data_IF_262480012806
#
_entry.id   IF_262480012806
#
_cell.length_a   1.000
_cell.length_b   1.000
_cell.length_c   1.000
_cell.angle_alpha   90.00
_cell.angle_beta   90.00
_cell.angle_gamma   90.00
#
_symmetry.space_group_name_H-M   'P 1'
#
loop_
_entity.id
_entity.type
_entity.pdbx_description
1 polymer ?
#
# COMPACT_ATOMS: atom_id res chain seq x y z
N UNK A 1 -6.05 24.47 5.88
CA UNK A 1 -4.96 23.14 5.96
C UNK A 1 -5.53 22.45 7.43
N UNK A 2 -6.31 21.42 8.03
CA UNK A 2 -6.69 20.85 9.49
C UNK A 2 -5.79 20.63 9.60
N UNK A 3 -5.35 20.18 10.85
CA UNK A 3 -4.86 19.32 12.11
C UNK A 3 -4.79 18.30 11.37
N UNK A 4 -5.77 17.51 11.13
CA UNK A 4 -6.30 16.20 10.87
C UNK A 4 -5.68 15.81 9.51
N UNK A 5 -5.63 16.87 8.56
CA UNK A 5 -4.95 16.65 7.43
C UNK A 5 -3.65 16.55 7.09
N UNK A 6 -3.21 17.77 7.71
CA UNK A 6 -1.32 17.71 8.38
C UNK A 6 -0.76 16.10 8.61
N UNK A 7 -1.81 15.58 9.32
CA UNK A 7 -1.33 14.25 10.40
C UNK A 7 -1.59 13.42 9.24
N UNK A 8 -2.48 13.38 8.43
CA UNK A 8 -2.93 12.31 7.03
C UNK A 8 -1.55 12.57 6.29
N UNK A 9 -1.66 13.69 5.88
CA UNK A 9 -0.45 14.11 5.24
C UNK A 9 1.03 13.47 5.56
N UNK A 10 1.57 14.01 6.85
CA UNK A 10 2.59 13.26 7.34
C UNK A 10 2.83 12.16 7.40
N UNK A 11 2.04 11.02 7.75
CA UNK A 11 2.15 10.25 7.96
C UNK A 11 2.57 9.19 6.64
N UNK A 12 1.65 9.44 5.32
CA UNK A 12 1.68 8.82 4.29
C UNK A 12 2.95 8.74 3.51
N UNK A 13 3.32 10.23 3.52
CA UNK A 13 4.81 10.36 3.07
C UNK A 13 5.51 10.53 3.73
N UNK A 14 5.37 9.96 5.31
CA UNK A 14 6.82 9.23 6.14
C UNK A 14 6.74 7.46 5.57
N UNK A 15 5.84 6.89 5.59
CA UNK A 15 5.32 5.90 5.38
C UNK A 15 5.84 5.66 3.92
N UNK A 16 5.75 6.69 3.17
CA UNK A 16 6.23 6.38 1.89
C UNK A 16 7.49 6.45 1.56
N UNK A 17 8.69 7.32 2.14
CA UNK A 17 9.89 7.32 2.44
C UNK A 17 10.67 6.25 3.13
N UNK A 18 9.77 5.25 4.09
CA UNK A 18 10.22 4.00 4.48
C UNK A 18 9.87 3.21 4.03
N UNK A 19 9.17 2.96 2.83
CA UNK A 19 8.91 1.90 1.53
C UNK A 19 9.97 2.26 0.49
N UNK A 20 10.26 3.62 0.40
CA UNK A 20 11.54 3.98 -0.67
C UNK A 20 12.49 3.33 -0.44
N UNK A 21 13.18 3.44 1.03
CA UNK A 21 14.29 3.07 1.42
C UNK A 21 14.27 1.48 1.60
N UNK A 22 13.08 0.67 1.87
CA UNK A 22 13.29 -0.52 1.60
C UNK A 22 13.30 -0.97 0.46
N UNK A 23 12.86 -0.10 -0.84
CA UNK A 23 12.74 -0.25 -2.01
C UNK A 23 14.49 -0.38 -2.66
N UNK A 24 14.73 0.96 -2.00
CA UNK A 24 16.31 0.45 -2.74
C UNK A 24 17.19 -0.31 -2.09
N UNK A 25 17.22 -1.49 -1.48
CA UNK A 25 17.99 -2.36 -0.86
C UNK A 25 17.21 -3.51 -1.15
N UNK A 26 15.84 -3.30 -1.91
CA UNK A 26 15.14 -4.75 -2.33
C UNK A 26 15.58 -6.00 -2.59
N UNK A 27 16.80 -5.96 -3.84
CA UNK A 27 17.38 -7.17 -4.24
C UNK A 27 17.82 -8.15 -3.34
N UNK A 28 18.03 -7.63 -1.80
CA UNK A 28 18.80 -8.50 -0.75
C UNK A 28 17.73 -9.02 -0.02
N UNK A 29 16.08 -8.54 -0.25
CA UNK A 29 15.59 -9.29 0.30
C UNK A 29 15.07 -10.74 -0.22
N UNK A 30 15.44 -10.94 -1.57
CA UNK A 30 15.85 -12.11 -2.48
C UNK A 30 16.87 -13.12 -1.68
N UNK A 31 17.52 -12.54 -1.07
CA UNK A 31 18.65 -13.55 -0.46
C UNK A 31 18.38 -13.67 1.18
N UNK A 32 17.22 -13.20 1.44
CA UNK A 32 16.86 -13.56 3.38
C UNK A 32 16.36 -14.72 3.63
N UNK A 33 16.62 -15.38 5.04
CA UNK A 33 15.89 -16.34 5.66
C UNK A 33 14.66 -16.58 5.37
N UNK A 34 14.01 -17.76 5.74
CA UNK A 34 12.37 -18.10 5.91
C UNK A 34 11.76 -17.37 6.81
N UNK A 35 12.36 -16.91 7.94
CA UNK A 35 11.91 -16.18 9.11
C UNK A 35 11.70 -14.73 8.86
N UNK A 36 13.14 -13.96 7.76
CA UNK A 36 12.23 -12.63 7.82
C UNK A 36 11.46 -12.84 6.10
N UNK A 37 11.44 -13.59 5.31
CA UNK A 37 10.44 -13.78 4.14
C UNK A 37 9.19 -13.47 4.85
N UNK A 38 8.99 -14.19 6.42
CA UNK A 38 7.25 -14.10 6.76
C UNK A 38 7.07 -12.91 6.97
N UNK A 39 8.55 -12.27 8.06
CA UNK A 39 8.13 -11.06 8.63
C UNK A 39 7.64 -9.74 7.38
N UNK A 40 8.50 -10.12 6.30
CA UNK A 40 8.26 -8.99 5.06
C UNK A 40 6.80 -9.60 4.80
N UNK A 41 6.52 -10.73 4.60
CA UNK A 41 5.04 -10.23 4.13
C UNK A 41 3.72 -10.12 5.02
N UNK A 42 4.52 -10.07 6.80
CA UNK A 42 3.58 -9.80 7.54
C UNK A 42 3.58 -7.84 7.22
N UNK A 43 4.34 -7.24 7.02
CA UNK A 43 4.42 -6.21 7.31
C UNK A 43 3.92 -5.61 5.98
N UNK A 44 4.26 -6.29 4.74
CA UNK A 44 3.38 -5.67 3.40
C UNK A 44 1.90 -6.16 3.67
N UNK A 45 1.50 -7.03 4.65
CA UNK A 45 -0.22 -7.39 4.67
C UNK A 45 -0.75 -5.98 5.13
N UNK A 46 0.19 -5.40 6.12
CA UNK A 46 0.01 -4.31 7.19
C UNK A 46 -0.05 -3.22 6.57
N UNK A 47 1.31 -2.62 5.67
CA UNK A 47 0.90 -1.96 4.77
C UNK A 47 0.34 -1.82 3.90
N UNK A 48 -0.21 -2.80 3.11
CA UNK A 48 -1.77 -2.81 2.57
C UNK A 48 -2.71 -2.42 3.13
N UNK A 49 -3.50 -2.76 4.72
CA UNK A 49 -4.46 -2.11 5.55
C UNK A 49 -4.44 -0.59 5.44
N UNK A 50 -3.25 -0.77 6.00
CA UNK A 50 -2.62 1.15 6.28
C UNK A 50 -3.23 1.98 5.18
N UNK A 51 -2.78 1.53 3.49
CA UNK A 51 -3.61 1.68 2.45
C UNK A 51 -4.68 2.04 2.49
N UNK A 52 -5.31 0.61 2.82
CA UNK A 52 -6.96 0.52 2.79
C UNK A 52 -7.66 2.11 4.06
N UNK A 53 -6.89 2.04 5.60
CA UNK A 53 -7.57 3.33 5.68
C UNK A 53 -7.33 4.82 5.47
N UNK A 54 -5.85 4.82 4.71
CA UNK A 54 -5.92 6.12 3.71
C UNK A 54 -6.76 6.15 2.81
N UNK A 55 -6.95 5.60 1.98
CA UNK A 55 -7.98 5.58 0.93
C UNK A 55 -9.56 6.13 1.60
N UNK A 56 -10.14 5.14 2.69
CA UNK A 56 -11.26 5.26 4.07
C UNK A 56 -10.97 6.73 3.97
N UNK A 57 -10.32 7.75 4.66
CA UNK A 57 -10.24 8.96 5.22
C UNK A 57 -10.01 9.78 3.45
N UNK A 58 -10.12 9.46 2.57
CA UNK A 58 -9.77 10.35 1.34
C UNK A 58 -11.22 10.07 1.07
N UNK A 59 -11.95 9.08 0.90
CA UNK A 59 -13.33 8.59 0.85
C UNK A 59 -14.15 9.79 1.20
N UNK A 60 -14.37 9.61 3.11
CA UNK A 60 -14.43 10.28 3.64
C UNK A 60 -14.62 11.73 3.88
N UNK A 61 -13.54 12.40 3.42
CA UNK A 61 -13.01 13.50 3.33
C UNK A 61 -13.75 14.43 1.95
N UNK A 62 -13.53 13.83 0.73
CA UNK A 62 -14.33 13.64 -0.61
C UNK A 62 -16.26 13.94 -0.26
N UNK A 63 -16.21 12.98 0.17
CA UNK A 63 -17.84 13.02 1.04
C UNK A 63 -18.03 14.46 1.48
N UNK A 64 -17.75 14.81 2.34
CA UNK A 64 -17.80 16.13 3.14
C UNK A 64 -17.66 17.39 1.97
N UNK A 65 -16.21 17.44 1.16
CA UNK A 65 -16.74 18.20 -0.06
C UNK A 65 -17.71 18.63 -0.68
N UNK A 66 -18.26 17.23 -1.25
CA UNK A 66 -19.40 16.92 -1.80
C UNK A 66 -20.51 18.25 -1.06
N UNK A 67 -20.39 17.89 0.28
CA UNK A 67 -21.69 18.43 0.69
C UNK A 67 -21.72 19.77 1.41
N UNK A 68 -20.39 19.97 1.51
CA UNK A 68 -20.33 21.47 1.73
C UNK A 68 -20.16 22.88 0.58
N UNK A 69 -19.86 22.08 -0.88
CA UNK A 69 -20.39 22.88 -1.97
C UNK A 69 -21.31 22.86 -2.41
N UNK A 70 -22.62 21.47 -1.67
CA UNK A 70 -23.85 21.59 -1.71
C UNK A 70 -24.43 22.71 -1.20
N UNK A 71 -24.00 23.03 0.13
CA UNK A 71 -24.66 23.84 1.24
C UNK A 71 -24.38 25.15 1.06
N UNK A 72 -23.23 25.79 0.62
CA UNK A 72 -22.18 26.93 0.65
C UNK A 72 -23.36 28.52 -0.13
N UNK A 73 -23.52 29.51 1.13
CA UNK A 73 -24.18 30.38 1.11
C UNK A 73 -23.70 31.33 -0.13
N UNK A 74 -22.72 31.22 -0.73
CA UNK A 74 -22.05 31.14 -1.91
C UNK A 74 -22.78 30.95 -3.19
N UNK A 75 -23.19 30.27 -3.16
CA UNK A 75 -24.09 29.36 -4.88
C UNK A 75 -23.59 28.28 -4.71
N UNK A 76 -24.38 27.25 -5.33
CA UNK A 76 -24.05 25.52 -5.38
C UNK A 76 -22.62 25.75 -6.60
N UNK A 77 -21.87 24.68 -5.72
CA UNK A 77 -20.42 24.55 -6.80
C UNK A 77 -20.88 23.12 -7.35
N UNK A 78 -21.82 22.77 -8.54
CA UNK A 78 -22.33 21.78 -9.07
C UNK A 78 -21.32 20.78 -9.19
N UNK A 79 -20.43 21.15 -9.89
CA UNK A 79 -19.35 20.64 -10.63
C UNK A 79 -18.23 20.21 -9.78
N UNK A 80 -18.33 20.50 -8.21
CA UNK A 80 -17.44 20.57 -7.52
C UNK A 80 -17.91 19.06 -6.56
N UNK A 81 -19.24 19.14 -6.37
CA UNK A 81 -20.30 18.84 -5.80
C UNK A 81 -20.01 17.17 -6.40
N UNK A 82 -19.93 17.40 -7.83
CA UNK A 82 -20.32 15.44 -8.54
C UNK A 82 -18.96 15.56 -8.50
N UNK A 83 -17.63 16.07 -8.97
CA UNK A 83 -16.29 15.57 -8.96
C UNK A 83 -16.23 14.90 -7.80
N UNK A 84 -16.26 15.34 -6.41
CA UNK A 84 -16.33 15.19 -5.42
C UNK A 84 -16.91 13.71 -5.12
N UNK A 85 -17.84 13.69 -5.13
CA UNK A 85 -18.79 12.10 -4.98
C UNK A 85 -18.34 10.92 -6.24
N UNK A 86 -17.59 11.25 -7.13
CA UNK A 86 -16.76 10.48 -8.10
C UNK A 86 -15.44 10.25 -7.11
N UNK A 87 -14.97 11.08 -6.80
CA UNK A 87 -13.51 10.47 -5.65
C UNK A 87 -14.10 9.87 -4.86
N UNK A 88 -14.88 10.41 -3.81
CA UNK A 88 -15.88 9.08 -3.14
C UNK A 88 -15.56 8.01 -3.09
N UNK A 89 -16.90 7.39 -4.64
CA UNK A 89 -16.96 6.71 -5.00
C UNK A 89 -15.84 5.25 -5.78
N UNK A 90 -15.09 6.05 -6.54
CA UNK A 90 -14.06 5.48 -6.67
C UNK A 90 -13.28 5.08 -5.71
N UNK A 91 -12.45 5.81 -4.46
CA UNK A 91 -12.09 5.34 -3.15
C UNK A 91 -12.20 4.57 -2.44
N UNK A 92 -13.73 4.60 -2.63
CA UNK A 92 -14.70 3.21 -1.77
C UNK A 92 -14.50 1.80 -2.69
N UNK A 93 -14.18 1.73 -3.93
CA UNK A 93 -14.51 0.69 -4.72
C UNK A 93 -12.73 0.24 -4.83
N UNK A 94 -11.61 1.11 -4.63
CA UNK A 94 -10.32 0.99 -4.28
C UNK A 94 -10.36 0.08 -2.76
N UNK A 95 -10.76 0.76 -1.85
CA UNK A 95 -10.80 0.42 -0.74
C UNK A 95 -10.82 -1.19 -0.63
N UNK A 96 -12.00 -1.58 -0.61
CA UNK A 96 -12.91 -3.04 -1.31
C UNK A 96 -11.33 -3.91 -1.99
N UNK A 97 -10.81 -3.29 -3.26
CA UNK A 97 -9.79 -4.10 -3.67
C UNK A 97 -8.56 -4.01 -2.51
N UNK A 98 -8.28 -3.33 -1.78
CA UNK A 98 -7.40 -3.31 -1.00
C UNK A 98 -7.66 -3.97 -0.22
N UNK A 99 -8.65 -4.30 0.57
CA UNK A 99 -8.91 -5.54 1.50
C UNK A 99 -8.29 -7.21 0.73
N UNK A 100 -9.00 -7.21 -0.64
CA UNK A 100 -8.34 -8.55 -1.24
C UNK A 100 -6.96 -8.87 -1.53
N UNK A 101 -5.97 -7.28 -1.61
CA UNK A 101 -4.61 -7.44 -1.47
C UNK A 101 -4.35 -7.68 -0.16
N UNK A 102 -4.69 -7.05 0.81
CA UNK A 102 -4.73 -7.77 2.29
C UNK A 102 -4.66 -9.05 2.60
N UNK A 103 -5.91 -9.77 2.42
CA UNK A 103 -5.89 -11.31 2.32
C UNK A 103 -4.98 -11.62 1.51
N UNK A 104 -4.69 -11.31 0.50
CA UNK A 104 -4.05 -12.30 -0.56
C UNK A 104 -2.44 -12.23 0.09
N UNK A 105 -1.91 -11.12 0.71
CA UNK A 105 -0.58 -11.39 1.49
C UNK A 105 -0.69 -11.57 2.91
N UNK A 106 -1.49 -11.86 3.47
CA UNK A 106 -1.75 -12.54 4.61
C UNK A 106 -2.45 -14.07 4.86
N UNK A 107 -2.93 -14.26 3.22
CA UNK A 107 -2.37 -16.07 2.66
C UNK A 107 -0.98 -16.32 2.59
N UNK A 108 -0.11 -15.35 1.91
CA UNK A 108 1.45 -15.76 1.85
C UNK A 108 1.67 -15.71 3.02
N UNK A 109 1.67 -14.75 3.89
CA UNK A 109 2.29 -15.37 5.08
C UNK A 109 2.08 -16.17 6.00
N UNK A 110 0.82 -16.57 5.93
CA UNK A 110 0.50 -17.91 6.50
C UNK A 110 1.34 -19.06 5.87
N UNK A 111 1.04 -18.67 4.70
CA UNK A 111 1.56 -19.96 3.96
C UNK A 111 3.16 -20.18 3.93
N UNK A 112 3.98 -18.93 4.54
CA UNK A 112 5.46 -18.49 4.57
C UNK A 112 5.35 -19.45 5.75
N UNK A 113 4.65 -18.68 6.82
CA UNK A 113 4.98 -19.22 8.64
C UNK A 113 5.05 -20.86 8.34
N UNK A 114 4.14 -21.23 7.76
CA UNK A 114 3.82 -23.31 7.80
C UNK A 114 4.92 -23.27 7.35
N UNK A 115 5.74 -22.94 6.28
CA UNK A 115 7.01 -23.01 5.81
C UNK A 115 7.85 -23.60 6.44
N UNK A 116 7.99 -21.85 7.25
CA UNK A 116 9.46 -22.14 8.20
C UNK A 116 9.36 -23.58 9.33
N UNK A 117 8.22 -24.44 9.57
CA UNK A 117 8.50 -25.56 10.28
C UNK A 117 9.57 -27.05 9.66
N UNK A 118 10.12 -26.39 8.27
CA UNK A 118 10.66 -27.30 7.87
C UNK A 118 11.70 -27.62 7.98
N UNK A 119 12.92 -28.70 7.59
CA UNK A 119 14.38 -28.90 7.92
C UNK A 119 14.82 -27.25 7.25
N UNK A 120 15.55 -26.60 7.95
CA UNK A 120 17.03 -25.30 7.41
C UNK A 120 17.27 -25.44 5.79
N UNK A 121 17.10 -24.74 4.77
CA UNK A 121 17.41 -24.77 3.54
C UNK A 121 19.27 -24.83 3.67
N UNK A 122 19.79 -25.32 2.54
CA UNK A 122 21.42 -24.94 2.59
C UNK A 122 21.58 -23.41 3.11
N UNK A 123 22.27 -23.16 3.72
CA UNK A 123 23.37 -21.23 3.67
C UNK A 123 23.20 -21.10 2.77
N UNK A 124 23.23 -19.77 2.98
CA UNK A 124 23.51 -18.65 1.75
C UNK A 124 25.33 -18.15 2.27
N UNK A 125 25.56 -18.20 1.06
CA UNK A 125 27.30 -17.32 1.63
C UNK A 125 26.97 -15.21 1.09
N UNK A 126 25.84 -15.07 0.83
CA UNK A 126 25.66 -13.43 0.93
C UNK A 126 24.93 -12.86 2.33
N UNK A 127 25.41 -11.80 2.33
CA UNK A 127 25.52 -10.88 3.72
C UNK A 127 24.09 -10.48 4.29
N UNK A 128 23.87 -11.26 5.10
CA UNK A 128 22.47 -11.25 5.82
C UNK A 128 22.42 -9.68 6.54
N UNK A 129 22.72 -8.79 6.45
CA UNK A 129 22.62 -7.65 7.40
C UNK A 129 21.66 -6.35 6.35
N UNK A 130 21.88 -6.29 5.43
CA UNK A 130 20.99 -5.64 4.36
C UNK A 130 19.87 -6.44 4.11
N UNK A 131 19.24 -7.39 4.09
CA UNK A 131 17.55 -7.78 3.90
C UNK A 131 17.21 -7.66 5.41
N UNK A 132 17.59 -7.90 6.10
CA UNK A 132 17.51 -7.20 7.32
C UNK A 132 16.87 -5.51 7.89
N UNK A 133 17.32 -4.82 6.97
CA UNK A 133 17.39 -3.84 6.90
C UNK A 133 16.03 -3.24 6.13
N UNK A 134 16.10 -3.91 4.93
CA UNK A 134 14.77 -4.06 3.93
C UNK A 134 13.61 -4.31 5.16
N UNK A 135 13.62 -5.28 5.87
CA UNK A 135 12.28 -5.97 6.93
C UNK A 135 12.11 -4.22 7.98
N UNK A 136 13.29 -4.13 8.22
CA UNK A 136 13.41 -3.15 9.04
C UNK A 136 12.48 -1.64 8.79
N UNK A 137 12.73 -1.26 7.59
CA UNK A 137 12.23 -0.16 6.88
C UNK A 137 10.63 -0.45 6.56
N UNK A 138 10.03 -1.97 6.34
CA UNK A 138 8.99 -2.20 5.81
C UNK A 138 8.47 -2.29 7.55
N UNK A 139 8.72 -2.61 8.33
CA UNK A 139 8.31 -2.58 9.89
C UNK A 139 7.83 -1.41 10.58
N UNK A 140 8.93 -0.33 9.98
CA UNK A 140 8.82 1.22 9.80
C UNK A 140 7.47 2.03 9.17
N UNK A 141 7.38 1.19 7.95
CA UNK A 141 6.47 1.67 6.89
C UNK A 141 5.01 1.30 7.77
N UNK A 142 5.17 -0.21 8.48
CA UNK A 142 3.95 -0.59 8.95
C UNK A 142 3.54 0.12 10.24
N UNK A 143 4.49 0.74 11.22
CA UNK A 143 4.41 1.76 11.85
C UNK A 143 3.94 2.86 12.12
N UNK A 144 4.21 3.77 10.88
CA UNK A 144 3.44 4.98 10.35
C UNK A 144 1.81 5.03 9.53
N UNK A 145 2.09 3.67 8.98
CA UNK A 145 0.60 3.52 8.55
C UNK A 145 -0.25 2.65 9.21
N UNK A 146 -0.16 2.33 10.80
CA UNK A 146 -0.61 1.18 11.52
C UNK A 146 -2.24 2.14 12.04
N UNK A 147 -2.31 3.44 11.86
CA UNK A 147 -3.32 4.26 12.41
C UNK A 147 -4.43 4.30 11.78
N UNK A 148 -5.37 4.69 11.83
CA UNK A 148 -6.70 4.68 10.98
C UNK A 148 -6.48 6.13 10.27
N UNK A 149 -7.05 5.66 8.97
CA UNK A 149 -6.47 7.49 8.24
C UNK A 149 -7.56 8.65 9.09
N UNK A 150 -7.26 9.40 8.57
CA UNK A 150 -7.77 10.91 9.12
C UNK A 150 -8.18 11.28 7.64
N UNK A 151 -9.89 12.17 8.03
CA UNK A 151 -10.33 12.35 6.91
C UNK A 151 -9.62 13.47 6.08
N UNK A 152 -9.58 13.32 4.93
CA UNK A 152 -8.91 14.24 4.18
C UNK A 152 -9.60 15.36 3.88
N UNK A 153 -9.30 17.02 4.03
CA UNK A 153 -10.75 17.54 3.36
C UNK A 153 -9.85 18.96 2.89
N UNK A 154 -8.70 19.22 2.98
CA UNK A 154 -8.37 20.32 1.77
C UNK A 154 -7.91 19.41 0.30
N UNK A 155 -8.10 19.93 -0.45
CA UNK A 155 -8.10 19.53 -2.08
C UNK A 155 -6.66 19.13 -2.20
N UNK A 156 -5.69 20.27 -1.74
CA UNK A 156 -4.37 20.00 -2.22
C UNK A 156 -3.79 18.90 -1.11
N UNK A 157 -4.39 18.57 -0.32
CA UNK A 157 -3.64 17.27 0.67
C UNK A 157 -4.63 16.36 0.13
N UNK A 158 -5.37 16.26 -0.53
CA UNK A 158 -6.14 15.14 -1.36
C UNK A 158 -5.78 14.40 -2.27
N UNK A 159 -4.96 15.09 -3.14
CA UNK A 159 -4.25 15.15 -4.49
C UNK A 159 -2.69 14.51 -3.94
N UNK A 160 -2.44 15.30 -2.97
CA UNK A 160 -1.03 14.74 -2.92
C UNK A 160 -0.37 13.42 -1.62
N UNK A 161 -1.95 13.46 -0.83
CA UNK A 161 -2.62 11.83 -0.17
C UNK A 161 -2.18 10.74 -1.56
N UNK A 162 -3.47 10.90 -2.63
CA UNK A 162 -3.86 10.18 -3.17
C UNK A 162 -2.44 9.59 -4.31
N UNK A 163 -1.71 11.10 -4.49
CA UNK A 163 -0.69 10.67 -5.35
C UNK A 163 0.75 9.98 -4.84
N UNK A 164 0.89 9.68 -3.21
CA UNK A 164 1.58 9.53 -2.22
C UNK A 164 1.06 7.78 -2.42
N UNK A 165 0.08 7.02 -2.40
CA UNK A 165 -0.49 5.80 -2.10
C UNK A 165 -0.46 5.01 -3.08
N UNK A 166 -0.26 5.73 -4.50
CA UNK A 166 -0.22 5.16 -5.57
C UNK A 166 1.44 4.96 -5.53
N UNK A 167 1.81 5.58 -4.92
CA UNK A 167 3.72 5.46 -5.42
C UNK A 167 3.45 4.35 -4.23
N UNK A 168 3.45 4.30 -2.78
CA UNK A 168 3.19 3.25 -2.07
C UNK A 168 2.89 1.58 -3.02
N UNK A 169 1.70 1.90 -3.51
CA UNK A 169 1.52 0.47 -4.07
C UNK A 169 2.19 -0.08 -5.18
N UNK A 170 2.75 0.99 -5.72
CA UNK A 170 3.87 0.61 -6.71
C UNK A 170 5.33 -0.26 -5.69
N UNK A 171 5.83 0.34 -4.90
CA UNK A 171 6.79 -0.32 -4.05
C UNK A 171 6.41 -1.49 -3.42
N UNK A 172 4.92 -2.03 -2.98
CA UNK A 172 4.52 -2.89 -2.67
C UNK A 172 4.62 -4.26 -3.56
N UNK A 173 3.96 -3.58 -4.71
CA UNK A 173 3.99 -4.75 -5.93
C UNK A 173 5.58 -5.14 -6.13
N UNK A 174 6.45 -3.97 -6.19
CA UNK A 174 8.39 -4.77 -6.08
C UNK A 174 8.64 -5.10 -5.07
N UNK A 175 8.34 -5.15 -3.80
CA UNK A 175 8.79 -5.97 -2.89
C UNK A 175 7.93 -7.03 -2.90
N UNK A 176 7.35 -7.23 -3.12
CA UNK A 176 5.95 -8.46 -3.19
C UNK A 176 6.79 -9.29 -4.69
N UNK A 177 7.28 -8.79 -5.63
CA UNK A 177 8.20 -9.57 -6.62
C UNK A 177 9.56 -9.95 -5.84
N UNK A 178 10.35 -9.52 -5.03
CA UNK A 178 11.41 -9.81 -4.25
C UNK A 178 11.30 -11.36 -3.62
N UNK A 179 9.83 -11.19 -2.43
CA UNK A 179 9.73 -11.76 -2.24
C UNK A 179 9.09 -13.31 -2.65
N UNK A 180 8.45 -13.06 -3.50
CA UNK A 180 8.45 -14.20 -3.84
C UNK A 180 9.52 -14.71 -5.06
N UNK A 181 10.33 -14.10 -5.49
CA UNK A 181 12.13 -14.41 -5.80
C UNK A 181 12.68 -15.26 -4.83
N UNK A 182 12.54 -14.73 -3.58
CA UNK A 182 13.16 -15.22 -2.24
C UNK A 182 12.37 -16.91 -1.68
N UNK A 183 10.91 -17.02 -1.85
CA UNK A 183 10.17 -18.03 -1.74
C UNK A 183 10.76 -19.03 -2.48
N UNK A 184 10.99 -18.62 -4.00
CA UNK A 184 11.64 -19.87 -4.43
C UNK A 184 12.70 -20.03 -4.98
N UNK A 185 13.54 -19.51 -4.18
CA UNK A 185 14.82 -19.85 -3.83
C UNK A 185 15.34 -20.66 -2.95
N UNK A 186 13.86 -20.27 -1.62
CA UNK A 186 14.55 -21.59 -0.64
C UNK A 186 13.16 -22.74 -1.17
N UNK A 187 12.56 -22.62 -1.88
CA UNK A 187 11.91 -23.86 -2.68
C UNK A 187 13.30 -24.50 -3.31
N UNK A 188 14.01 -24.16 -4.11
CA UNK A 188 15.02 -24.68 -4.99
C UNK A 188 15.71 -25.27 -3.93
N UNK A 189 16.30 -24.91 -2.77
CA UNK A 189 17.56 -25.18 -2.07
C UNK A 189 16.99 -25.73 -0.85
N UNK A 190 15.57 -26.30 -0.47
CA UNK A 190 14.82 -27.33 0.74
C UNK A 190 15.50 -28.55 0.22
N UNK A 191 15.90 -29.18 1.09
CA UNK A 191 16.20 -30.64 1.45
C UNK A 191 15.27 -32.08 1.81
N UNK A 192 13.71 -30.71 1.92
CA UNK A 192 12.76 -31.59 2.35
C UNK A 192 11.62 -31.32 1.10
N UNK A 193 10.89 -31.87 1.00
CA UNK A 193 10.14 -31.56 -0.47
C UNK A 193 8.78 -31.17 -0.27
N UNK A 194 8.41 -31.23 0.66
CA UNK A 194 7.07 -30.77 1.65
C UNK A 194 7.54 -29.17 1.74
N UNK A 195 8.50 -28.92 2.26
CA UNK A 195 8.83 -27.49 2.62
C UNK A 195 9.23 -26.93 1.15
N UNK A 196 9.79 -27.78 0.14
CA UNK A 196 10.08 -27.36 -1.23
C UNK A 196 8.67 -26.44 -1.84
N UNK A 197 7.68 -27.47 -1.67
CA UNK A 197 5.97 -27.42 -2.13
C UNK A 197 5.30 -26.40 -1.11
N UNK A 198 5.59 -26.21 -0.20
CA UNK A 198 5.02 -25.32 0.92
C UNK A 198 5.80 -23.67 -0.08
N UNK A 199 7.27 -23.57 0.06
CA UNK A 199 7.86 -22.38 -0.79
C UNK A 199 7.13 -22.26 -2.33
N UNK A 200 6.76 -23.27 -2.86
CA UNK A 200 6.50 -22.96 -4.36
C UNK A 200 5.21 -22.11 -4.38
N UNK A 201 4.21 -22.53 -3.03
CA UNK A 201 3.09 -22.27 -3.04
C UNK A 201 2.92 -21.11 -2.24
N UNK A 202 3.76 -20.43 -1.81
CA UNK A 202 4.60 -18.81 -0.98
C UNK A 202 4.77 -18.21 -1.84
N UNK A 203 5.82 -18.38 -3.06
CA UNK A 203 5.77 -18.17 -4.04
C UNK A 203 4.35 -17.79 -5.14
N UNK A 204 3.41 -18.60 -5.11
CA UNK A 204 2.07 -18.31 -6.38
C UNK A 204 1.06 -17.78 -5.40
N UNK A 205 1.03 -17.28 -4.13
CA UNK A 205 0.36 -16.41 -3.32
C UNK A 205 0.67 -15.10 -3.22
N UNK A 206 2.50 -14.89 -3.02
CA UNK A 206 2.77 -13.62 -3.47
C UNK A 206 2.35 -13.35 -4.88
N UNK A 207 2.66 -13.74 -5.87
CA UNK A 207 1.74 -13.65 -7.31
C UNK A 207 0.94 -13.30 -7.29
N UNK A 208 0.01 -13.61 -6.61
CA UNK A 208 -1.73 -13.20 -6.62
C UNK A 208 -1.81 -11.90 -5.83
N UNK A 209 -0.95 -11.62 -4.32
CA UNK A 209 -1.02 -10.42 -3.56
C UNK A 209 -0.45 -9.60 -4.73
N UNK A 210 0.22 -9.82 -5.53
CA UNK A 210 1.42 -8.39 -6.33
C UNK A 210 0.46 -7.87 -8.03
N UNK A 211 -0.61 -9.59 -8.28
CA UNK A 211 -1.47 -9.29 -8.97
C UNK A 211 -3.05 -8.12 -8.72
N UNK A 212 -3.19 -8.23 -7.02
CA UNK A 212 -4.01 -7.47 -6.78
C UNK A 212 -3.89 -6.18 -6.92
N UNK A 213 -2.59 -6.07 -5.89
CA UNK A 213 -1.53 -4.69 -5.65
C UNK A 213 -1.53 -4.06 -7.06
N UNK A 214 -1.12 -4.39 -8.28
CA UNK A 214 -1.63 -3.84 -9.47
C UNK A 214 -2.90 -3.29 -10.10
N UNK A 215 -3.94 -4.20 -9.58
CA UNK A 215 -5.17 -4.08 -9.78
C UNK A 215 -5.94 -2.53 -8.55
N UNK A 216 -5.18 -2.33 -7.42
CA UNK A 216 -5.36 -1.65 -6.45
C UNK A 216 -4.97 -0.02 -7.32
N UNK A 217 -3.47 -0.53 -7.71
CA UNK A 217 -2.95 0.63 -8.47
C UNK A 217 -3.44 1.68 -9.60
N UNK A 218 -3.82 0.76 -10.47
CA UNK A 218 -5.00 1.32 -11.28
C UNK A 218 -5.88 2.28 -11.27
N UNK A 219 -6.48 1.65 -9.70
CA UNK A 219 -7.90 2.34 -9.63
C UNK A 219 -7.72 3.54 -8.76
N UNK A 220 -6.68 3.90 -7.95
CA UNK A 220 -6.11 4.52 -7.76
C UNK A 220 -5.33 5.80 -8.38
N UNK A 221 -4.98 5.33 -9.54
CA UNK A 221 -4.91 6.17 -10.90
C UNK A 221 -6.51 7.05 -11.05
N UNK A 222 -7.04 6.58 -10.92
CA UNK A 222 -8.10 7.19 -11.01
C UNK A 222 -8.55 7.84 -10.02
N UNK A 223 -8.54 7.43 -8.89
CA UNK A 223 -9.19 8.78 -7.94
C UNK A 223 -7.57 9.48 -7.67
N UNK A 224 -6.48 9.45 -8.10
CA UNK A 224 -5.61 10.82 -7.97
C UNK A 224 -5.75 11.45 -8.98
N UNK A 225 -5.93 11.31 -10.90
CA UNK A 225 -6.30 11.95 -11.96
C UNK A 225 -8.11 13.13 -11.38
N UNK A 226 -9.08 12.49 -10.49
CA UNK A 226 -9.79 13.35 -10.23
C UNK A 226 -9.70 14.16 -8.89
N UNK A 227 -8.90 13.88 -8.26
CA UNK A 227 -8.14 14.81 -7.37
C UNK A 227 -7.44 15.95 -7.77
N UNK A 228 -6.86 15.05 -8.79
CA UNK A 228 -6.10 16.49 -9.50
C UNK A 228 -7.38 17.71 -10.32
N UNK A 229 -8.30 17.12 -10.95
CA UNK A 229 -9.37 17.82 -11.46
C UNK A 229 -10.03 18.43 -10.31
N UNK A 230 -10.47 18.17 -9.33
CA UNK A 230 -10.86 18.80 -8.23
C UNK A 230 -10.19 19.89 -7.99
N UNK A 231 -8.48 19.53 -7.46
CA UNK A 231 -7.45 20.32 -7.43
C UNK A 231 -7.75 21.92 -8.49
N UNK A 232 -7.46 21.72 -9.92
CA UNK A 232 -7.88 22.40 -10.72
C UNK A 232 -8.67 23.38 -10.51
N UNK A 233 -9.87 23.12 -10.17
CA UNK A 233 -11.08 23.39 -10.22
C UNK A 233 -11.40 24.58 -9.18
N UNK A 234 -10.60 23.99 -8.16
CA UNK A 234 -10.82 24.68 -7.02
C UNK A 234 -9.55 26.19 -7.33
N UNK A 235 -8.65 25.48 -8.00
CA UNK A 235 -7.79 26.90 -8.01
C UNK A 235 -7.90 27.93 -9.35
N UNK A 236 -9.09 27.73 -9.39
CA UNK A 236 -9.78 28.97 -10.80
C UNK A 236 -9.85 30.11 -9.80
N UNK A 237 -9.20 31.20 -10.79
CA UNK A 237 -9.85 32.29 -9.57
C UNK A 237 -11.59 32.59 -10.86
N UNK A 238 -12.26 32.90 -9.61
CA UNK A 238 -13.77 32.69 -9.78
C UNK A 238 -13.50 33.97 -10.83
N UNK A 239 -14.58 33.95 -12.07
CA UNK A 239 -14.52 34.74 -13.33
C UNK A 239 -15.46 35.64 -12.83
N UNK A 240 -14.84 37.04 -12.30
CA UNK A 240 -15.63 38.03 -12.25
C UNK A 240 -16.31 38.43 -13.89
#
# INVERSE_FOLDING_TARGET
>A
MHRSDQQALIRVTEGLGALEAAHTVRDLLAHVPREQLTEALHHLAKVARGTAWALNGVAEGASHLAQDATNTETGPWPELAELAREIETAARSTVDKSRGQRTAFGTAHNTARIAEGGTPPRPDTSGTQLGERAVSHLEHAEALLHHPGHRVTDVSVLRTVTGALERVTDLVAGLADQCARAANRLASRSTDEDAAERHRATARDVATARRLTREVRRELERVHDLAGQLHELTARPARS
#
